data_IF_024394875736
#
_entry.id   IF_024394875736
#
_cell.length_a   1.000
_cell.length_b   1.000
_cell.length_c   1.000
_cell.angle_alpha   90.00
_cell.angle_beta   90.00
_cell.angle_gamma   90.00
#
_symmetry.space_group_name_H-M   'P 1'
#
loop_
_entity.id
_entity.type
_entity.pdbx_description
1 polymer ?
#
# COMPACT_ATOMS: atom_id res chain seq x y z
N UNK A 1 14.77 55.70 -1.55
CA UNK A 1 15.44 55.27 -0.21
C UNK A 1 13.96 54.42 0.11
N UNK A 2 13.07 56.30 1.04
CA UNK A 2 12.11 55.80 1.91
C UNK A 2 11.18 54.31 1.43
N UNK A 3 10.90 54.06 0.32
CA UNK A 3 9.79 53.21 -0.45
C UNK A 3 10.16 51.84 -0.43
N UNK A 4 11.82 51.49 0.34
CA UNK A 4 12.72 50.39 -0.66
C UNK A 4 12.97 49.61 1.01
N UNK A 5 12.93 49.87 2.03
CA UNK A 5 13.24 49.58 3.28
C UNK A 5 15.07 49.38 3.11
N UNK A 6 15.54 50.47 2.71
CA UNK A 6 17.11 49.93 2.42
C UNK A 6 17.68 50.77 2.94
N UNK A 7 18.62 50.58 4.03
CA UNK A 7 19.48 52.06 4.76
C UNK A 7 20.53 52.04 3.76
N UNK A 8 20.72 53.62 3.52
CA UNK A 8 22.25 53.64 3.05
C UNK A 8 23.10 53.14 3.58
N UNK A 9 24.25 52.15 3.04
CA UNK A 9 25.20 51.20 3.90
C UNK A 9 26.47 51.58 3.73
N UNK A 10 26.92 52.51 2.36
CA UNK A 10 27.84 53.16 2.07
C UNK A 10 27.92 54.24 1.81
N UNK A 11 29.44 54.96 2.28
CA UNK A 11 29.25 56.05 2.71
C UNK A 11 29.18 57.27 1.76
N UNK A 12 29.25 56.98 0.09
CA UNK A 12 28.51 57.92 -0.59
C UNK A 12 26.98 57.31 -0.94
N UNK A 13 26.44 55.97 -0.87
CA UNK A 13 24.71 56.20 -0.42
C UNK A 13 24.40 57.24 1.07
N UNK A 14 25.22 57.42 1.72
CA UNK A 14 25.29 58.64 2.80
C UNK A 14 24.59 60.14 2.45
N UNK A 15 25.94 60.38 1.38
CA UNK A 15 26.21 61.76 1.31
C UNK A 15 25.38 61.63 0.06
N UNK A 16 24.76 60.93 -0.81
CA UNK A 16 24.16 61.64 -1.73
C UNK A 16 22.48 61.14 -0.79
N UNK A 17 22.07 61.00 -0.49
CA UNK A 17 21.04 61.00 0.64
C UNK A 17 20.69 62.37 1.23
N UNK A 18 21.95 63.02 1.80
CA UNK A 18 21.78 63.87 2.90
C UNK A 18 21.13 65.31 2.41
N UNK A 19 20.60 66.31 3.26
CA UNK A 19 20.18 67.15 2.78
C UNK A 19 20.56 69.06 2.66
N UNK A 20 22.18 68.76 2.27
CA UNK A 20 23.05 69.21 2.17
C UNK A 20 23.48 69.68 0.95
N UNK A 21 22.41 70.52 -0.09
CA UNK A 21 23.10 70.68 -1.31
C UNK A 21 24.34 71.17 -1.63
N UNK A 22 25.04 71.89 -0.88
CA UNK A 22 26.58 72.28 -1.06
C UNK A 22 27.51 71.63 -0.91
N UNK A 23 27.33 70.67 -0.13
CA UNK A 23 28.16 69.51 0.58
C UNK A 23 28.80 68.24 -0.91
N UNK A 24 27.41 68.61 -1.72
CA UNK A 24 27.66 67.10 -2.69
C UNK A 24 28.30 68.20 -4.34
N UNK A 25 29.68 68.65 -4.02
CA UNK A 25 30.27 69.12 -5.19
C UNK A 25 29.88 68.30 -6.41
N UNK A 26 29.90 68.40 -7.80
CA UNK A 26 29.21 67.58 -8.73
C UNK A 26 30.85 67.53 -10.12
N UNK A 27 31.39 66.55 -9.25
CA UNK A 27 32.84 66.26 -9.34
C UNK A 27 32.44 65.34 -10.44
N UNK A 28 33.45 64.50 -11.44
CA UNK A 28 33.88 63.50 -12.47
C UNK A 28 33.63 62.45 -11.66
N UNK A 29 34.13 62.14 -10.53
CA UNK A 29 34.45 61.56 -9.86
C UNK A 29 32.71 61.33 -9.22
N UNK A 30 32.22 61.92 -8.54
CA UNK A 30 31.21 62.04 -8.00
C UNK A 30 29.78 61.49 -9.06
N UNK A 31 29.94 62.23 -10.42
CA UNK A 31 29.04 61.74 -11.22
C UNK A 31 29.29 60.37 -11.45
N UNK A 32 30.79 59.55 -11.88
CA UNK A 32 30.91 58.47 -12.27
C UNK A 32 30.42 57.14 -11.21
N UNK A 33 30.83 57.46 -9.90
CA UNK A 33 30.17 56.91 -8.53
C UNK A 33 28.52 57.05 -8.93
N UNK A 34 27.83 58.18 -9.23
CA UNK A 34 26.27 58.03 -9.20
C UNK A 34 26.00 56.94 -10.39
N UNK A 35 26.44 56.81 -11.38
CA UNK A 35 26.47 56.08 -12.51
C UNK A 35 26.86 54.47 -12.04
N UNK A 36 27.76 54.23 -11.58
CA UNK A 36 28.07 53.10 -10.74
C UNK A 36 27.21 52.56 -9.97
N UNK A 37 26.77 53.84 -9.11
CA UNK A 37 25.82 52.70 -7.81
C UNK A 37 24.28 52.96 -8.86
N UNK A 38 23.98 53.55 -9.84
CA UNK A 38 22.79 53.43 -10.41
C UNK A 38 22.73 52.04 -11.51
N UNK A 39 23.73 52.10 -11.66
CA UNK A 39 23.73 50.59 -12.81
C UNK A 39 23.71 49.45 -11.47
N UNK A 40 24.26 49.65 -10.41
CA UNK A 40 24.31 48.79 -9.01
C UNK A 40 22.47 47.93 -8.86
N UNK A 41 21.89 49.13 -8.62
CA UNK A 41 20.41 49.45 -8.07
C UNK A 41 19.78 48.75 -9.37
N UNK A 42 19.85 48.40 -10.90
CA UNK A 42 19.62 48.05 -11.82
C UNK A 42 20.11 46.56 -11.84
N UNK A 43 21.13 46.07 -11.49
CA UNK A 43 21.65 44.95 -11.27
C UNK A 43 20.78 43.79 -10.31
N UNK A 44 20.50 44.87 -9.35
CA UNK A 44 19.75 44.40 -8.09
C UNK A 44 18.47 43.68 -8.30
N UNK A 45 17.42 44.98 -8.72
CA UNK A 45 16.72 45.27 -9.10
C UNK A 45 16.16 43.66 -10.20
N UNK A 46 16.73 43.60 -11.50
CA UNK A 46 16.88 42.19 -11.96
C UNK A 46 17.16 40.87 -11.22
N UNK A 47 17.96 41.32 -10.58
CA UNK A 47 18.51 39.86 -9.87
C UNK A 47 16.81 39.62 -8.17
N UNK A 48 16.57 40.41 -7.75
CA UNK A 48 15.07 40.45 -7.11
C UNK A 48 14.56 39.84 -7.86
N UNK A 49 14.30 40.37 -8.94
CA UNK A 49 12.70 40.03 -10.00
C UNK A 49 12.74 38.27 -10.39
N UNK A 50 14.34 38.28 -10.98
CA UNK A 50 14.35 36.78 -10.81
C UNK A 50 14.19 35.78 -9.51
N UNK A 51 14.75 36.42 -8.62
CA UNK A 51 14.38 35.64 -7.12
C UNK A 51 13.07 35.66 -7.17
N UNK A 52 12.20 36.62 -7.31
CA UNK A 52 10.99 36.43 -7.07
C UNK A 52 9.99 35.18 -7.67
N UNK A 53 10.59 35.32 -9.26
CA UNK A 53 9.97 34.48 -10.03
C UNK A 53 10.22 33.15 -9.82
N UNK A 54 11.59 32.78 -9.46
CA UNK A 54 12.18 31.25 -8.76
C UNK A 54 11.27 30.96 -7.50
N UNK A 55 10.89 31.54 -6.61
CA UNK A 55 10.53 31.31 -5.36
C UNK A 55 8.54 31.10 -6.10
N UNK A 56 8.09 32.23 -6.46
CA UNK A 56 6.68 31.64 -7.07
C UNK A 56 6.71 30.18 -7.92
N UNK A 57 7.17 30.18 -8.64
CA UNK A 57 7.69 28.83 -9.14
C UNK A 57 8.15 27.75 -8.60
N UNK A 58 9.26 27.77 -7.49
CA UNK A 58 8.55 26.60 -6.15
C UNK A 58 7.96 26.37 -5.66
N UNK A 59 6.57 27.54 -4.53
CA UNK A 59 5.72 27.80 -4.18
C UNK A 59 4.63 26.85 -5.33
N UNK A 60 4.16 27.82 -6.64
CA UNK A 60 3.45 27.22 -7.41
C UNK A 60 3.47 25.43 -7.85
N UNK A 61 4.74 24.61 -7.97
CA UNK A 61 5.19 23.21 -8.08
C UNK A 61 4.79 22.63 -6.99
N UNK A 62 4.79 23.11 -6.05
CA UNK A 62 4.43 22.90 -4.29
C UNK A 62 2.82 22.26 -4.19
N UNK A 63 2.47 23.81 -4.81
CA UNK A 63 0.93 23.17 -4.25
C UNK A 63 0.59 22.59 -5.91
N UNK A 64 0.92 22.68 -6.67
CA UNK A 64 0.72 21.17 -7.86
C UNK A 64 0.96 19.78 -7.51
N UNK A 65 2.14 19.73 -6.78
CA UNK A 65 2.17 18.36 -6.56
C UNK A 65 1.22 18.40 -5.39
N UNK A 66 0.68 19.02 -4.25
CA UNK A 66 -0.05 18.77 -3.47
C UNK A 66 -1.86 18.76 -3.86
N UNK A 67 -2.17 19.32 -5.23
CA UNK A 67 -3.42 19.06 -5.82
C UNK A 67 -3.70 18.18 -6.51
N UNK A 68 -2.36 17.30 -7.13
CA UNK A 68 -2.11 15.99 -7.59
C UNK A 68 -2.13 14.69 -6.74
N UNK A 69 -1.53 15.46 -5.36
CA UNK A 69 -2.03 13.97 -4.27
C UNK A 69 -3.77 14.15 -3.79
N UNK A 70 -4.46 15.30 -3.63
CA UNK A 70 -5.47 15.39 -4.04
C UNK A 70 -6.55 14.97 -4.58
N UNK A 71 -6.59 15.24 -5.46
CA UNK A 71 -6.95 14.04 -6.69
C UNK A 71 -6.39 13.06 -6.80
N UNK A 72 -5.78 12.34 -6.77
CA UNK A 72 -5.40 11.31 -5.96
C UNK A 72 -6.85 10.55 -5.67
N UNK A 73 -6.26 11.18 -3.90
CA UNK A 73 -7.15 11.10 -2.95
C UNK A 73 -8.54 11.19 -3.02
N UNK A 74 -9.25 11.85 -3.81
CA UNK A 74 -10.55 12.35 -4.31
C UNK A 74 -10.83 11.54 -5.71
N UNK A 75 -10.11 10.80 -5.93
CA UNK A 75 -10.44 9.87 -7.10
C UNK A 75 -10.36 10.49 -8.39
N UNK A 76 -10.60 11.49 -8.42
CA UNK A 76 -10.64 12.34 -9.73
C UNK A 76 -10.16 11.76 -11.02
N UNK A 77 -11.36 11.93 -12.17
CA UNK A 77 -11.27 11.22 -13.59
C UNK A 77 -9.87 12.58 -14.07
N UNK A 78 -9.39 12.29 -15.75
CA UNK A 78 -8.29 12.70 -15.88
C UNK A 78 -9.08 13.66 -16.66
N UNK A 79 -10.46 13.79 -17.30
CA UNK A 79 -11.30 15.13 -17.61
C UNK A 79 -11.37 15.75 -16.58
N UNK A 80 -11.38 15.37 -15.39
CA UNK A 80 -11.39 16.41 -13.68
C UNK A 80 -10.31 17.38 -13.90
N UNK A 81 -9.37 17.21 -13.92
CA UNK A 81 -7.80 17.11 -13.30
C UNK A 81 -7.35 18.21 -14.80
N UNK A 82 -7.97 17.83 -16.02
CA UNK A 82 -7.34 18.32 -17.63
C UNK A 82 -8.54 20.02 -17.94
N UNK A 83 -9.81 19.96 -16.95
CA UNK A 83 -10.51 21.04 -16.59
C UNK A 83 -9.68 21.99 -16.26
N UNK A 84 -8.58 21.90 -15.10
CA UNK A 84 -8.27 23.03 -14.24
C UNK A 84 -6.67 23.67 -14.93
N UNK A 85 -7.04 24.03 -16.56
CA UNK A 85 -5.91 24.13 -17.42
C UNK A 85 -4.71 25.23 -16.73
N UNK A 86 -5.10 25.79 -16.21
CA UNK A 86 -3.98 26.47 -14.97
C UNK A 86 -2.97 25.87 -14.44
N UNK A 87 -3.22 24.35 -14.43
CA UNK A 87 -2.32 23.42 -13.79
C UNK A 87 -0.69 23.38 -14.64
N UNK A 88 -1.03 23.08 -16.07
CA UNK A 88 0.16 23.07 -17.05
C UNK A 88 0.50 24.47 -17.71
N UNK A 89 0.21 25.81 -17.08
CA UNK A 89 0.71 27.42 -17.43
C UNK A 89 2.06 27.24 -17.07
N UNK A 90 3.25 28.02 -17.65
CA UNK A 90 4.69 28.07 -16.44
C UNK A 90 5.02 29.68 -17.07
N UNK A 91 3.91 30.52 -17.05
CA UNK A 91 4.19 31.95 -16.48
C UNK A 91 3.48 32.19 -14.92
N UNK A 92 4.57 32.27 -14.25
CA UNK A 92 4.17 32.30 -13.02
C UNK A 92 3.92 33.73 -12.35
N UNK A 93 3.17 33.83 -12.30
CA UNK A 93 2.79 35.18 -12.03
C UNK A 93 1.85 35.03 -10.82
N UNK A 94 1.55 36.49 -10.02
CA UNK A 94 0.67 36.44 -8.57
C UNK A 94 -0.25 35.64 -8.88
N UNK A 95 -1.15 35.91 -10.10
CA UNK A 95 -2.51 35.55 -10.37
C UNK A 95 -2.40 34.03 -10.50
N UNK A 96 -1.50 33.13 -11.13
CA UNK A 96 -1.57 31.87 -11.44
C UNK A 96 -1.75 31.09 -9.51
N UNK A 97 -0.45 31.95 -9.24
CA UNK A 97 -0.35 31.40 -7.63
C UNK A 97 -1.90 31.52 -7.09
N UNK A 98 -2.26 32.43 -6.57
CA UNK A 98 -3.79 32.58 -5.96
C UNK A 98 -4.80 31.61 -6.48
N UNK A 99 -4.56 31.44 -7.70
CA UNK A 99 -5.50 30.63 -8.97
C UNK A 99 -4.95 28.99 -8.27
N UNK A 100 -3.99 28.54 -7.84
CA UNK A 100 -3.49 27.22 -7.36
C UNK A 100 -4.12 27.26 -5.65
N UNK A 101 -3.64 28.36 -5.08
CA UNK A 101 -4.34 28.45 -3.51
C UNK A 101 -5.40 28.12 -3.57
N UNK A 102 -6.24 28.72 -4.58
CA UNK A 102 -7.62 28.80 -4.38
C UNK A 102 -8.39 27.29 -4.18
N UNK A 103 -7.48 26.56 -5.75
CA UNK A 103 -7.95 25.26 -6.27
C UNK A 103 -8.01 24.16 -5.60
N UNK A 104 -6.10 24.21 -4.75
CA UNK A 104 -6.27 23.08 -3.79
C UNK A 104 -7.54 23.23 -2.05
N UNK A 105 -7.40 24.66 -1.89
CA UNK A 105 -8.37 25.52 -1.01
C UNK A 105 -9.90 24.25 -1.57
N UNK A 106 -10.35 24.50 -2.71
CA UNK A 106 -11.40 23.90 -2.72
C UNK A 106 -11.64 22.05 -2.85
N UNK A 107 -10.35 21.56 -3.28
CA UNK A 107 -10.40 20.29 -3.30
C UNK A 107 -10.21 19.63 -2.10
N UNK A 108 -9.31 20.53 -1.52
CA UNK A 108 -9.31 20.15 0.26
C UNK A 108 -10.58 19.79 1.29
N UNK A 109 -11.57 21.17 1.04
CA UNK A 109 -13.02 21.19 1.73
C UNK A 109 -13.90 20.17 0.76
N UNK A 110 -13.89 20.00 -0.12
CA UNK A 110 -14.00 18.83 -0.63
C UNK A 110 -13.66 17.38 -0.79
N UNK A 111 -12.71 17.21 -0.43
CA UNK A 111 -11.67 15.70 0.73
C UNK A 111 -12.59 15.98 1.78
N UNK A 112 -12.33 16.50 2.98
CA UNK A 112 -12.27 16.69 4.10
C UNK A 112 -14.27 16.98 4.43
N UNK A 113 -15.12 17.37 3.23
CA UNK A 113 -16.55 16.81 3.64
C UNK A 113 -16.81 15.44 3.59
N UNK A 114 -16.01 14.85 2.25
CA UNK A 114 -16.13 13.30 2.36
C UNK A 114 -15.21 12.18 2.65
N UNK A 115 -14.51 12.46 3.10
CA UNK A 115 -12.93 11.98 4.00
C UNK A 115 -13.51 10.47 4.47
N UNK A 116 -14.45 10.11 4.93
CA UNK A 116 -15.14 9.09 5.57
C UNK A 116 -15.00 7.89 4.42
N UNK A 117 -15.71 8.63 3.37
CA UNK A 117 -16.19 7.62 2.07
C UNK A 117 -15.05 7.18 1.38
N UNK A 118 -14.30 8.51 1.54
CA UNK A 118 -12.59 8.41 0.59
C UNK A 118 -12.19 7.07 0.94
N UNK A 119 -11.72 7.33 2.26
CA UNK A 119 -10.97 6.33 3.13
C UNK A 119 -11.53 4.97 3.40
N UNK A 120 -12.72 5.03 3.22
CA UNK A 120 -13.39 3.66 3.17
C UNK A 120 -13.35 2.70 1.42
N UNK A 121 -13.22 4.21 0.51
CA UNK A 121 -12.74 2.94 -0.62
C UNK A 121 -11.46 2.74 -0.80
N UNK A 122 -10.70 3.68 -0.09
CA UNK A 122 -9.22 3.43 0.03
C UNK A 122 -8.60 1.78 0.73
N UNK A 123 -9.58 1.78 1.97
CA UNK A 123 -9.62 0.79 2.89
C UNK A 123 -9.83 -0.38 2.10
N UNK A 124 -11.32 -0.19 1.13
CA UNK A 124 -11.24 -1.28 0.42
C UNK A 124 -10.26 -1.95 -0.56
N UNK A 125 -9.73 -1.09 -1.33
CA UNK A 125 -9.04 -1.17 -2.55
C UNK A 125 -7.64 -1.80 -1.73
N UNK A 126 -6.92 -1.36 -0.50
CA UNK A 126 -6.26 -1.89 0.00
C UNK A 126 -6.13 -3.57 0.89
N UNK A 127 -7.61 -3.69 1.24
CA UNK A 127 -8.24 -5.08 0.98
C UNK A 127 -8.15 -6.25 0.18
N UNK A 128 -8.87 -5.46 -0.68
CA UNK A 128 -9.12 -6.01 -1.99
C UNK A 128 -7.27 -6.71 -2.72
N UNK A 129 -6.23 -5.56 -2.67
CA UNK A 129 -5.04 -5.91 -2.74
C UNK A 129 -4.21 -7.08 -2.27
N UNK A 130 -4.82 -6.67 -0.84
CA UNK A 130 -4.39 -7.90 -0.30
C UNK A 130 -4.76 -8.88 -0.35
N UNK A 131 -6.06 -9.21 -0.48
CA UNK A 131 -6.85 -10.68 -0.67
C UNK A 131 -6.38 -11.44 -2.10
N UNK A 132 -6.01 -10.48 -3.53
CA UNK A 132 -5.16 -11.22 -4.50
C UNK A 132 -3.81 -11.01 -4.26
N UNK A 133 -3.26 -10.67 -3.50
CA UNK A 133 -2.10 -11.25 -2.60
C UNK A 133 -1.99 -12.56 -2.10
N UNK A 134 -2.40 -12.97 -1.31
CA UNK A 134 -2.87 -13.86 -0.60
C UNK A 134 -3.46 -15.06 -1.76
N UNK A 135 -4.27 -15.06 -2.81
CA UNK A 135 -4.87 -15.97 -3.81
C UNK A 135 -3.48 -16.19 -4.33
N UNK A 136 -2.62 -15.26 -5.04
CA UNK A 136 -1.32 -15.36 -5.90
C UNK A 136 -0.22 -16.20 -4.81
N UNK A 137 -0.43 -16.31 -3.68
CA UNK A 137 -0.09 -17.12 -3.29
C UNK A 137 -0.01 -18.29 -3.36
N UNK A 138 -1.60 -18.68 -3.06
CA UNK A 138 -2.04 -20.04 -3.36
C UNK A 138 -2.02 -20.93 -4.88
N UNK A 139 -1.62 -19.99 -5.61
CA UNK A 139 -0.84 -20.60 -6.95
C UNK A 139 0.40 -21.15 -6.85
N UNK A 140 1.17 -20.53 -5.82
CA UNK A 140 2.52 -21.12 -5.98
C UNK A 140 3.13 -22.81 -5.20
N UNK A 141 3.29 -23.74 -6.44
CA UNK A 141 3.86 -24.60 -5.58
C UNK A 141 4.62 -25.18 -4.69
N UNK A 142 5.58 -23.84 -4.30
CA UNK A 142 6.58 -23.66 -2.88
C UNK A 142 5.95 -23.79 -1.87
N UNK A 143 4.48 -23.48 -1.74
CA UNK A 143 3.76 -22.99 -0.45
C UNK A 143 3.53 -24.22 0.66
N UNK A 144 3.45 -25.38 -0.26
CA UNK A 144 3.21 -26.52 0.93
C UNK A 144 5.43 -26.56 1.84
N UNK A 145 6.15 -25.87 1.54
CA UNK A 145 7.32 -25.68 2.38
C UNK A 145 6.54 -24.93 3.70
N UNK A 146 5.81 -25.63 4.55
CA UNK A 146 5.25 -24.89 5.20
C UNK A 146 5.23 -24.74 6.88
N UNK A 147 6.91 -24.80 6.75
CA UNK A 147 7.64 -24.44 8.21
C UNK A 147 7.18 -23.75 8.92
N UNK A 148 6.55 -23.62 10.23
CA UNK A 148 5.92 -22.78 10.80
C UNK A 148 4.08 -22.42 10.76
N UNK A 149 3.82 -23.66 10.11
CA UNK A 149 2.62 -23.10 9.80
C UNK A 149 1.58 -22.06 9.17
N UNK A 150 2.41 -21.50 8.27
CA UNK A 150 2.14 -20.14 7.56
C UNK A 150 0.88 -20.30 7.12
N UNK A 151 0.89 -21.51 6.10
CA UNK A 151 -0.52 -21.97 5.50
C UNK A 151 -1.97 -21.63 5.89
N UNK A 152 -1.77 -21.80 7.09
CA UNK A 152 -3.52 -21.85 8.25
C UNK A 152 -3.63 -20.55 8.42
N UNK A 153 -2.21 -19.81 8.70
CA UNK A 153 -2.09 -18.07 8.92
C UNK A 153 -3.09 -17.52 7.80
N UNK A 154 -2.48 -17.92 6.88
CA UNK A 154 -3.01 -17.33 5.18
C UNK A 154 -4.09 -17.76 5.07
N UNK A 155 -4.60 -18.87 5.35
CA UNK A 155 -6.36 -19.06 4.99
C UNK A 155 -6.80 -18.40 5.84
N UNK A 156 -6.75 -18.26 7.48
CA UNK A 156 -7.36 -17.47 8.27
C UNK A 156 -7.83 -16.32 8.27
N UNK A 157 -6.80 -15.38 7.73
CA UNK A 157 -6.67 -13.91 6.84
C UNK A 157 -7.31 -14.04 6.28
N UNK A 158 -7.24 -15.26 4.62
CA UNK A 158 -8.47 -14.66 3.52
C UNK A 158 -9.79 -15.00 4.06
N UNK A 159 -10.31 -15.75 4.90
CA UNK A 159 -11.40 -16.14 5.60
C UNK A 159 -11.61 -14.18 6.22
N UNK A 160 -10.59 -13.87 7.23
CA UNK A 160 -11.24 -12.21 7.94
C UNK A 160 -11.46 -11.78 6.55
N UNK A 161 -10.33 -11.36 5.39
CA UNK A 161 -10.69 -10.37 4.45
C UNK A 161 -11.92 -10.79 3.58
N UNK A 162 -12.21 -11.47 3.33
CA UNK A 162 -13.40 -11.61 2.92
C UNK A 162 -14.75 -11.11 3.25
N UNK A 163 -14.56 -11.22 4.64
CA UNK A 163 -15.57 -10.98 5.71
C UNK A 163 -15.90 -9.45 5.64
N UNK A 164 -14.61 -8.98 5.45
CA UNK A 164 -14.09 -7.44 5.76
C UNK A 164 -14.51 -6.75 4.52
N UNK A 165 -14.27 -7.14 3.41
CA UNK A 165 -14.65 -6.53 1.93
C UNK A 165 -15.76 -7.14 2.27
N UNK A 166 -17.16 -7.78 2.33
CA UNK A 166 -18.18 -7.69 2.30
C UNK A 166 -19.11 -6.79 3.04
N UNK A 167 -18.71 -6.45 4.38
CA UNK A 167 -18.73 -5.63 5.00
C UNK A 167 -18.21 -3.93 5.15
N UNK A 168 -16.90 -3.61 4.24
CA UNK A 168 -16.13 -2.79 3.68
C UNK A 168 -17.79 -2.10 2.41
N UNK A 169 -18.07 -3.38 1.73
CA UNK A 169 -18.84 -3.18 0.56
C UNK A 169 -20.17 -2.87 0.75
N UNK A 170 -20.78 -3.18 1.77
CA UNK A 170 -22.19 -2.84 2.47
C UNK A 170 -22.52 -1.63 3.30
N UNK A 171 -21.54 -0.75 3.37
CA UNK A 171 -21.02 0.76 4.27
C UNK A 171 -20.73 1.38 3.50
N UNK A 172 -19.90 0.90 2.16
CA UNK A 172 -19.41 1.88 0.79
C UNK A 172 -20.95 2.17 -0.18
N UNK A 173 -22.25 0.90 -0.24
CA UNK A 173 -23.06 0.85 -0.95
C UNK A 173 -24.13 2.10 0.03
N UNK A 174 -24.32 1.89 1.37
CA UNK A 174 -25.07 3.09 1.87
C UNK A 174 -24.33 4.42 2.38
N UNK A 175 -23.24 4.54 2.06
CA UNK A 175 -22.67 5.85 2.21
C UNK A 175 -22.36 6.60 0.60
N UNK A 176 -22.52 5.88 -0.38
CA UNK A 176 -22.51 6.22 -1.45
C UNK A 176 -23.95 6.57 -2.22
N UNK A 177 -24.83 5.65 -1.96
CA UNK A 177 -26.53 5.93 -1.81
C UNK A 177 -26.61 7.33 -1.27
N UNK A 178 -26.30 7.38 0.33
CA UNK A 178 -26.54 9.09 0.71
C UNK A 178 -25.54 10.31 -0.19
N UNK A 179 -25.30 10.19 -0.61
CA UNK A 179 -24.18 10.84 -1.59
C UNK A 179 -24.79 11.25 -2.35
N UNK A 180 -25.07 10.23 -3.15
CA UNK A 180 -25.80 10.49 -4.83
C UNK A 180 -26.96 11.41 -4.26
N UNK A 181 -27.70 11.11 -3.47
CA UNK A 181 -29.01 11.20 -2.79
C UNK A 181 -28.57 12.99 -2.28
N UNK A 182 -27.56 13.26 -2.05
CA UNK A 182 -27.71 14.38 -1.61
C UNK A 182 -26.58 15.57 -2.60
N UNK A 183 -25.73 14.99 -3.78
CA UNK A 183 -25.49 15.67 -4.67
C UNK A 183 -26.18 15.96 -6.39
N UNK A 184 -27.03 14.93 -6.19
CA UNK A 184 -27.33 14.44 -7.80
C UNK A 184 -27.02 13.78 -8.65
N UNK A 185 -25.61 13.68 -8.28
CA UNK A 185 -24.59 13.10 -9.32
C UNK A 185 -24.14 11.78 -9.03
N UNK A 186 -23.58 10.60 -10.00
CA UNK A 186 -23.23 9.68 -9.24
C UNK A 186 -21.91 9.21 -9.14
N UNK A 187 -21.36 8.34 -7.88
CA UNK A 187 -20.19 8.59 -7.26
C UNK A 187 -19.15 7.62 -8.04
N UNK A 188 -18.39 9.07 -9.16
CA UNK A 188 -17.39 8.29 -9.88
C UNK A 188 -15.95 8.30 -8.97
N UNK A 189 -15.13 7.07 -9.20
CA UNK A 189 -13.80 7.08 -8.98
C UNK A 189 -13.36 6.50 -10.63
N UNK A 190 -12.27 7.60 -10.66
CA UNK A 190 -11.49 7.42 -11.76
C UNK A 190 -12.02 7.12 -13.38
N UNK A 191 -13.60 7.74 -13.32
CA UNK A 191 -14.34 7.89 -14.37
C UNK A 191 -15.28 6.92 -14.59
N UNK A 192 -15.23 5.95 -13.64
CA UNK A 192 -15.97 4.68 -13.69
C UNK A 192 -17.26 5.09 -11.67
N UNK A 193 -18.70 4.17 -11.95
CA UNK A 193 -19.39 4.17 -10.56
C UNK A 193 -18.30 3.22 -9.96
N UNK A 194 -18.32 3.65 -8.97
CA UNK A 194 -17.74 2.60 -7.74
C UNK A 194 -17.73 1.03 -7.56
N UNK A 195 -19.14 1.24 -7.30
CA UNK A 195 -20.00 -0.08 -7.43
C UNK A 195 -19.99 -0.93 -8.52
N UNK A 196 -19.49 -0.48 -9.75
CA UNK A 196 -19.43 -0.87 -11.43
C UNK A 196 -18.33 -1.86 -10.95
N UNK A 197 -16.78 -0.88 -10.69
CA UNK A 197 -15.67 -1.30 -10.74
C UNK A 197 -15.53 -2.37 -9.60
N UNK A 198 -16.27 -2.12 -8.41
CA UNK A 198 -15.96 -3.54 -7.71
C UNK A 198 -16.88 -5.02 -7.77
N UNK A 199 -18.06 -4.57 -8.72
CA UNK A 199 -18.49 -5.76 -9.26
C UNK A 199 -17.62 -6.09 -10.34
N UNK A 200 -17.31 -5.65 -10.86
CA UNK A 200 -16.32 -5.52 -12.54
C UNK A 200 -14.81 -6.71 -11.52
N UNK A 201 -14.07 -5.63 -10.41
CA UNK A 201 -13.47 -6.59 -9.71
C UNK A 201 -13.51 -8.27 -9.49
N UNK A 202 -14.54 -8.25 -8.91
CA UNK A 202 -14.76 -9.67 -8.92
C UNK A 202 -15.21 -10.52 -9.92
N UNK A 203 -15.97 -10.19 -10.47
CA UNK A 203 -16.44 -11.06 -12.09
C UNK A 203 -14.82 -11.27 -12.80
N UNK A 204 -13.72 -10.19 -12.61
CA UNK A 204 -12.44 -10.58 -13.40
C UNK A 204 -11.83 -11.44 -12.40
N UNK A 205 -11.92 -11.42 -11.03
CA UNK A 205 -11.27 -12.37 -9.92
C UNK A 205 -11.86 -13.64 -10.54
N UNK A 206 -13.08 -14.03 -10.64
CA UNK A 206 -14.15 -15.51 -10.66
C UNK A 206 -13.62 -16.26 -12.20
N UNK A 207 -13.54 -14.81 -13.39
CA UNK A 207 -13.20 -15.58 -14.59
C UNK A 207 -11.48 -16.42 -14.60
N UNK A 208 -11.01 -15.39 -14.17
CA UNK A 208 -9.34 -15.93 -13.89
C UNK A 208 -9.40 -17.22 -13.03
N UNK A 209 -9.97 -17.67 -12.03
CA UNK A 209 -10.03 -18.64 -11.47
C UNK A 209 -10.84 -20.09 -12.02
N UNK A 210 -11.86 -19.86 -12.55
CA UNK A 210 -12.63 -20.55 -13.99
C UNK A 210 -11.48 -20.66 -14.66
N UNK A 211 -10.69 -19.91 -15.79
CA UNK A 211 -9.41 -20.32 -16.45
C UNK A 211 -8.54 -21.12 -16.17
N UNK A 212 -8.34 -20.52 -14.75
CA UNK A 212 -7.02 -21.49 -14.14
C UNK A 212 -7.53 -23.00 -13.97
N UNK A 213 -8.73 -23.27 -13.71
CA UNK A 213 -9.15 -24.98 -13.80
C UNK A 213 -9.41 -25.27 -14.83
N UNK A 214 -9.77 -24.49 -15.67
CA UNK A 214 -9.80 -25.12 -17.00
C UNK A 214 -8.67 -25.54 -17.74
N UNK A 215 -7.71 -24.70 -17.54
CA UNK A 215 -6.08 -24.95 -17.69
C UNK A 215 -5.80 -26.18 -17.58
N UNK A 216 -5.77 -26.26 -15.99
CA UNK A 216 -5.43 -27.33 -15.19
C UNK A 216 -6.08 -28.88 -15.80
N UNK A 217 -7.62 -28.49 -16.10
CA UNK A 217 -8.17 -29.88 -16.66
C UNK A 217 -7.65 -30.59 -18.37
N UNK A 218 -7.38 -29.00 -18.64
CA UNK A 218 -6.47 -29.38 -19.96
C UNK A 218 -5.41 -30.31 -19.91
N UNK A 219 -4.45 -29.51 -18.82
CA UNK A 219 -3.16 -30.25 -18.39
C UNK A 219 -3.47 -31.64 -18.26
N UNK A 220 -4.50 -31.83 -17.68
CA UNK A 220 -4.32 -33.25 -17.27
C UNK A 220 -5.07 -34.14 -17.98
N UNK A 221 -5.61 -33.60 -18.83
CA UNK A 221 -6.73 -34.13 -20.17
C UNK A 221 -5.16 -34.66 -21.47
N UNK A 222 -4.12 -34.01 -21.02
CA UNK A 222 -2.89 -33.75 -21.94
C UNK A 222 -2.23 -34.57 -21.68
N UNK A 223 -2.05 -34.42 -20.32
CA UNK A 223 -1.13 -35.46 -20.12
C UNK A 223 -1.23 -36.95 -19.94
N UNK A 224 -3.08 -37.78 -19.49
CA UNK A 224 -3.81 -38.71 -19.76
C UNK A 224 -3.36 -39.11 -21.46
N UNK A 225 -3.71 -38.37 -22.19
CA UNK A 225 -3.42 -38.86 -23.26
C UNK A 225 -1.70 -38.82 -24.01
N UNK A 226 -0.97 -38.30 -23.43
CA UNK A 226 0.52 -38.37 -23.28
C UNK A 226 1.30 -39.87 -22.68
N UNK A 227 0.12 -40.03 -21.58
CA UNK A 227 0.80 -41.02 -20.94
C UNK A 227 -0.26 -42.10 -21.62
N UNK A 228 -0.99 -42.58 -22.65
CA UNK A 228 -2.10 -43.27 -23.27
C UNK A 228 -0.99 -43.62 -24.26
N UNK A 229 -0.72 -42.54 -24.96
CA UNK A 229 0.14 -42.65 -26.14
C UNK A 229 1.79 -43.43 -25.95
N UNK A 230 2.33 -43.13 -25.04
CA UNK A 230 3.93 -43.19 -24.98
C UNK A 230 4.22 -44.05 -23.86
N UNK A 231 2.97 -44.68 -22.85
CA UNK A 231 3.27 -45.25 -21.61
C UNK A 231 3.87 -44.37 -20.41
N UNK A 232 3.29 -44.94 -19.25
CA UNK A 232 3.95 -44.25 -17.68
C UNK A 232 5.51 -44.50 -17.67
N UNK A 233 6.21 -43.70 -17.81
CA UNK A 233 7.51 -43.84 -17.23
C UNK A 233 7.76 -44.28 -15.79
N UNK A 234 8.39 -45.42 -15.53
CA UNK A 234 8.23 -45.69 -14.26
C UNK A 234 9.17 -44.74 -13.42
N UNK A 235 8.43 -43.76 -12.95
CA UNK A 235 8.46 -42.72 -11.18
C UNK A 235 9.19 -43.64 -10.38
N UNK A 236 10.30 -44.14 -10.51
CA UNK A 236 11.07 -45.02 -9.08
C UNK A 236 11.72 -44.23 -8.40
N UNK A 237 11.59 -43.94 -6.70
CA UNK A 237 12.79 -43.85 -6.00
C UNK A 237 13.72 -44.77 -5.43
N UNK A 238 14.85 -44.80 -6.07
CA UNK A 238 15.46 -45.70 -6.14
C UNK A 238 16.06 -45.88 -4.57
N UNK A 239 15.64 -46.69 -3.89
CA UNK A 239 16.21 -47.33 -2.50
C UNK A 239 17.20 -48.36 -3.26
N UNK A 240 18.75 -48.01 -3.30
CA UNK A 240 19.77 -49.22 -3.10
C UNK A 240 19.55 -50.00 -1.59
N UNK A 241 19.23 -51.27 -2.05
CA UNK A 241 19.34 -52.25 -1.04
C UNK A 241 20.74 -52.79 -1.28
N UNK A 242 21.48 -52.77 -0.49
CA UNK A 242 23.40 -53.64 -0.55
C UNK A 242 23.16 -54.50 -0.39
N UNK A 243 24.07 -55.56 -1.22
CA UNK A 243 23.80 -56.63 -0.81
C UNK A 243 24.92 -56.63 0.33
N UNK A 244 25.02 -57.64 1.17
CA UNK A 244 25.81 -57.87 2.68
C UNK A 244 26.12 -59.23 2.31
N UNK A 245 27.59 -60.10 2.38
CA UNK A 245 27.66 -61.48 2.25
C UNK A 245 27.74 -62.38 3.11
N UNK A 246 27.47 -63.97 2.93
CA UNK A 246 26.79 -64.96 3.71
C UNK A 246 27.83 -65.23 5.22
N UNK A 247 27.04 -66.17 6.05
CA UNK A 247 27.56 -67.41 6.58
C UNK A 247 26.51 -68.53 7.04
N UNK A 248 27.17 -69.33 6.74
CA UNK A 248 26.01 -70.94 7.18
C UNK A 248 25.63 -71.48 8.15
N UNK A 249 24.76 -72.05 8.24
CA UNK A 249 23.85 -73.15 8.67
C UNK A 249 24.07 -73.94 10.25
N UNK A 250 23.01 -74.48 10.97
CA UNK A 250 22.97 -75.84 11.29
C UNK A 250 21.65 -76.16 11.35
N UNK A 251 21.73 -77.93 11.33
CA UNK A 251 20.57 -79.03 10.91
C UNK A 251 20.52 -79.80 12.43
N UNK A 252 18.92 -79.88 12.45
CA UNK A 252 18.29 -80.82 13.40
C UNK A 252 17.55 -81.12 14.71
N UNK A 253 16.72 -81.20 15.03
CA UNK A 253 16.37 -82.48 16.03
C UNK A 253 14.72 -82.79 15.84
N UNK A 254 14.86 -84.30 15.64
CA UNK A 254 13.53 -84.56 16.28
C UNK A 254 12.84 -84.59 17.62
N UNK A 255 11.39 -84.71 17.28
CA UNK A 255 10.18 -85.34 18.56
C UNK A 255 8.78 -85.25 18.58
N UNK A 256 8.64 -86.65 18.56
CA UNK A 256 7.02 -87.40 18.79
C UNK A 256 6.33 -86.60 20.07
N UNK A 257 4.77 -87.09 19.94
CA UNK A 257 3.94 -86.96 19.30
C UNK A 257 2.74 -87.05 20.30
N UNK A 258 1.61 -87.19 19.57
CA UNK A 258 0.17 -87.77 20.53
C UNK A 258 -0.78 -86.49 20.04
N UNK A 259 -2.29 -86.81 19.51
CA UNK A 259 -3.66 -86.07 19.69
C UNK A 259 -4.09 -87.30 20.53
N UNK A 260 -5.69 -87.57 21.14
CA UNK A 260 -6.76 -85.86 20.25
C UNK A 260 -7.74 -85.62 21.61
N UNK A 261 -8.92 -84.76 21.26
CA UNK A 261 -10.15 -85.30 20.96
C UNK A 261 -10.65 -83.96 20.12
N UNK A 262 -11.54 -84.26 19.50
CA UNK A 262 -12.77 -83.55 18.42
C UNK A 262 -13.64 -82.36 20.12
N UNK A 263 -13.96 -81.71 19.24
CA UNK A 263 -15.32 -81.04 18.49
C UNK A 263 -14.99 -79.74 18.02
N UNK A 264 -15.87 -78.59 17.10
CA UNK A 264 -16.69 -78.92 16.54
C UNK A 264 -16.91 -78.11 15.00
N UNK A 265 -17.77 -77.49 14.37
CA UNK A 265 -17.98 -76.72 13.33
C UNK A 265 -18.49 -75.22 13.26
N UNK A 266 -18.17 -74.50 12.34
CA UNK A 266 -18.77 -73.03 12.07
C UNK A 266 -20.01 -72.91 12.27
N UNK A 267 -20.58 -71.97 11.95
CA UNK A 267 -20.53 -70.87 10.78
C UNK A 267 -21.19 -69.18 12.03
N UNK A 268 -21.42 -67.89 11.38
CA UNK A 268 -20.55 -66.88 10.64
C UNK A 268 -20.84 -65.67 11.39
N UNK A 269 -20.30 -64.47 10.71
CA UNK A 269 -20.51 -63.18 11.31
C UNK A 269 -22.33 -62.60 10.91
N UNK A 270 -22.58 -61.23 11.07
CA UNK A 270 -23.39 -60.72 10.63
C UNK A 270 -22.85 -59.01 10.46
N UNK A 271 -23.10 -58.14 9.92
CA UNK A 271 -22.83 -56.71 9.13
C UNK A 271 -22.78 -55.69 10.37
N UNK A 272 -21.82 -54.69 10.27
CA UNK A 272 -22.26 -53.15 10.59
C UNK A 272 -23.41 -52.51 9.80
N UNK A 273 -23.96 -51.60 10.65
CA UNK A 273 -24.94 -50.86 10.47
C UNK A 273 -24.44 -49.55 10.66
N UNK A 274 -24.93 -48.51 9.53
CA UNK A 274 -24.28 -47.07 9.81
C UNK A 274 -25.38 -46.74 10.70
N UNK A 275 -25.13 -45.46 10.95
CA UNK A 275 -26.40 -44.67 12.11
C UNK A 275 -25.25 -43.82 11.90
N UNK A 276 -25.55 -41.99 11.71
CA UNK A 276 -25.91 -41.13 11.70
C UNK A 276 -26.61 -40.36 12.75
N UNK A 277 -26.34 -39.80 13.85
CA UNK A 277 -27.02 -38.39 14.19
C UNK A 277 -26.14 -37.18 14.91
N UNK A 278 -26.79 -36.34 14.06
CA UNK A 278 -26.16 -34.54 14.45
C UNK A 278 -26.39 -34.51 15.80
N UNK A 279 -25.94 -33.51 16.73
CA UNK A 279 -26.36 -32.31 17.43
C UNK A 279 -26.55 -32.45 19.23
N UNK A 280 -25.91 -32.61 19.57
CA UNK A 280 -26.31 -32.39 21.26
C UNK A 280 -24.77 -32.13 22.04
N UNK A 281 -24.82 -30.60 22.05
CA UNK A 281 -23.52 -30.34 23.38
C UNK A 281 -24.11 -28.97 23.91
N UNK A 282 -25.16 -29.01 25.18
CA UNK A 282 -25.17 -28.30 25.87
C UNK A 282 -23.82 -28.45 26.75
N UNK A 283 -23.42 -26.92 27.74
CA UNK A 283 -23.21 -26.82 28.69
C UNK A 283 -22.06 -26.64 29.17
N UNK A 284 -21.30 -26.10 29.92
CA UNK A 284 -20.49 -26.23 30.92
C UNK A 284 -18.77 -26.85 30.83
N UNK A 285 -17.77 -26.80 31.25
CA UNK A 285 -17.18 -25.48 31.98
C UNK A 285 -15.54 -25.80 32.92
N UNK A 286 -15.40 -24.81 33.13
CA UNK A 286 -14.24 -24.23 33.51
C UNK A 286 -13.03 -25.63 34.40
N UNK A 287 -12.17 -25.59 33.99
CA UNK A 287 -10.99 -25.53 35.36
C UNK A 287 -9.49 -25.66 34.84
N UNK A 288 -8.31 -25.24 35.27
CA UNK A 288 -7.17 -25.64 35.80
C UNK A 288 -6.48 -27.04 34.98
N UNK A 289 -4.97 -26.86 34.70
CA UNK A 289 -3.86 -26.09 35.37
C UNK A 289 -2.56 -26.49 34.76
N UNK A 290 -1.21 -26.10 35.31
CA UNK A 290 -0.06 -26.12 34.74
C UNK A 290 0.37 -25.47 33.16
N UNK A 291 1.53 -24.78 32.99
CA UNK A 291 2.62 -24.34 34.07
C UNK A 291 3.67 -25.25 33.82
N UNK A 292 4.59 -24.41 32.93
CA UNK A 292 6.20 -24.62 32.80
C UNK A 292 6.81 -23.56 31.86
N UNK A 293 7.31 -22.68 31.90
CA UNK A 293 7.72 -21.96 31.16
C UNK A 293 9.20 -22.62 31.21
N UNK A 294 10.38 -22.35 30.20
CA UNK A 294 11.68 -21.20 30.26
C UNK A 294 12.07 -20.59 28.63
N UNK A 295 12.62 -19.34 29.69
CA UNK A 295 13.74 -19.31 28.58
C UNK A 295 13.64 -18.48 27.19
N UNK A 296 13.27 -16.56 27.24
CA UNK A 296 13.76 -16.19 26.46
C UNK A 296 14.78 -15.63 26.32
N UNK A 297 16.05 -15.15 24.81
CA UNK A 297 16.74 -14.52 25.19
C UNK A 297 16.17 -12.86 24.79
N UNK A 298 16.72 -12.08 25.79
CA UNK A 298 16.53 -10.85 24.95
C UNK A 298 17.47 -10.27 24.29
N UNK A 299 16.99 -9.60 23.29
CA UNK A 299 17.13 -8.29 22.74
C UNK A 299 17.26 -6.92 23.04
N UNK A 300 18.47 -5.83 23.07
CA UNK A 300 18.02 -4.56 23.53
C UNK A 300 17.82 -3.71 22.39
N UNK A 301 16.42 -3.03 22.08
CA UNK A 301 16.13 -2.17 21.64
C UNK A 301 16.62 -1.12 22.30
N UNK A 302 17.51 -0.09 21.91
CA UNK A 302 18.34 1.00 21.94
C UNK A 302 17.53 2.38 21.19
N UNK A 303 17.61 3.44 21.76
CA UNK A 303 15.95 4.37 21.30
C UNK A 303 17.08 5.56 21.18
N UNK A 304 16.63 6.55 20.52
CA UNK A 304 17.27 7.86 19.95
C UNK A 304 18.63 8.09 20.29
N UNK A 305 19.45 8.46 19.20
CA UNK A 305 20.06 10.49 19.70
C UNK A 305 20.18 10.79 17.86
N UNK A 306 19.27 11.65 17.36
CA UNK A 306 19.85 12.66 16.36
C UNK A 306 19.71 14.33 17.10
N UNK A 307 20.70 14.88 17.44
CA UNK A 307 20.07 15.97 17.48
C UNK A 307 21.47 17.01 16.52
N UNK A 308 21.25 17.60 15.90
CA UNK A 308 19.93 18.80 16.15
C UNK A 308 19.75 19.70 14.71
N UNK A 309 18.43 19.96 14.32
CA UNK A 309 18.51 21.55 13.34
C UNK A 309 18.00 22.65 14.29
N UNK A 310 18.53 23.50 14.48
CA UNK A 310 18.20 24.73 14.81
C UNK A 310 17.05 25.77 14.63
N UNK A 311 16.41 25.70 15.24
CA UNK A 311 14.89 26.53 14.71
C UNK A 311 14.91 28.00 14.45
N UNK A 312 14.18 28.50 13.67
CA UNK A 312 14.47 30.06 13.35
C UNK A 312 13.39 30.90 14.15
N UNK A 313 13.72 31.92 14.96
CA UNK A 313 13.28 32.76 15.88
C UNK A 313 13.49 33.81 14.93
N UNK A 314 12.30 34.90 14.40
CA UNK A 314 12.38 36.26 14.26
C UNK A 314 11.22 36.72 14.19
N UNK A 315 10.59 37.55 15.26
CA UNK A 315 9.16 37.81 16.06
C UNK A 315 8.28 38.56 15.34
N UNK A 316 6.98 38.16 14.66
CA UNK A 316 6.25 39.12 14.24
C UNK A 316 5.83 40.58 15.34
N UNK A 317 6.05 41.43 15.01
CA UNK A 317 5.52 43.07 15.81
C UNK A 317 4.16 42.89 14.91
N UNK A 318 3.33 42.81 15.96
CA UNK A 318 2.02 44.00 15.82
C UNK A 318 2.18 45.31 16.26
N UNK A 319 1.92 46.46 15.60
CA UNK A 319 1.41 47.67 16.05
C UNK A 319 0.09 48.30 15.23
N UNK A 320 -0.03 49.46 16.31
CA UNK A 320 -1.61 49.71 15.66
C UNK A 320 -1.38 50.81 14.80
#
# INVERSE_FOLDING_TARGET
>A
MAELEHSPDTSFERDVVCEDEEAFCLSTDNIANLQSLLQQLKLEVERLEELKLQNMKSVVQAIRAELAEYWDKCFYSQQQRDAFSAYYDEDYTEALLQLHDTEVGKVKSHYEAHKELFEAVQKWEENWKLFLELERKTADPSRFANRGGSLLKEEKQRAKLQKTLSKLQEELESRIQAWEQEREEPFLVKGQQFMEYVTEQWQLYHMEKEKEKQERHLKKSRQIETEMMYGSTPRTPIKRRLLGPHTPGKVRKLGQARTPIRVAAKPPRPRLRERNKENQSQLNGTTLSGGCSPAAPAQRNHSVNSVASTYSEFAVIHLF
#
